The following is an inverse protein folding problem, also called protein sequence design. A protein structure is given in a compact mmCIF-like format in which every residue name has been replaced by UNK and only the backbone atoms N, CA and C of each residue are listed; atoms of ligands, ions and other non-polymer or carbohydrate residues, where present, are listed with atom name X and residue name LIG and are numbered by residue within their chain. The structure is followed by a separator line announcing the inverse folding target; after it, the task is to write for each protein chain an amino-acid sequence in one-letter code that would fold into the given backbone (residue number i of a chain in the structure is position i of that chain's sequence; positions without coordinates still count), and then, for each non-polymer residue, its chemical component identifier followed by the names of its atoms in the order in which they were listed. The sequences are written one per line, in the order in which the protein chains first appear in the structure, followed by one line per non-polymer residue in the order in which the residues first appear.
data_IF_240222285055
#
_entry.id   IF_240222285055
#
_cell.length_a   1.000
_cell.length_b   1.000
_cell.length_c   1.000
_cell.angle_alpha   90.00
_cell.angle_beta   90.00
_cell.angle_gamma   90.00
#
_symmetry.space_group_name_H-M   'P 1'
#
loop_
_entity.id
_entity.type
_entity.pdbx_description
1 polymer ?
#
# COMPACT_ATOMS: atom_id res chain seq x y z
N UNK A 1 -7.23 26.90 2.93
CA UNK A 1 -7.19 25.61 2.20
C UNK A 1 -5.91 26.06 1.05
N UNK A 2 -5.65 26.62 0.12
CA UNK A 2 -4.92 26.77 -0.88
C UNK A 2 -3.65 27.14 -0.66
N UNK A 3 -3.32 27.35 0.47
CA UNK A 3 -1.60 27.05 1.57
C UNK A 3 -1.33 25.80 1.80
N UNK A 4 -2.02 25.02 1.39
CA UNK A 4 -1.31 23.50 1.67
C UNK A 4 -2.35 22.67 0.93
N UNK A 5 -2.91 22.92 -0.35
CA UNK A 5 -2.78 21.92 -1.50
C UNK A 5 -1.07 22.28 -2.01
N UNK A 6 -0.70 22.95 -2.46
CA UNK A 6 0.72 23.06 -2.96
C UNK A 6 1.64 22.14 -2.36
N UNK A 7 1.82 21.85 -0.90
CA UNK A 7 2.79 21.48 -0.33
C UNK A 7 2.79 19.73 -0.77
N UNK A 8 0.87 19.35 -0.54
CA UNK A 8 1.14 18.47 -0.38
C UNK A 8 0.57 17.87 -1.76
N UNK A 9 1.19 18.64 -2.78
CA UNK A 9 0.96 18.20 -4.27
C UNK A 9 2.54 17.63 -4.79
N UNK A 10 2.90 18.36 -4.41
CA UNK A 10 4.57 18.31 -4.06
C UNK A 10 5.20 17.36 -3.29
N UNK A 11 4.58 16.92 -1.99
CA UNK A 11 4.96 16.22 -1.80
C UNK A 11 4.49 14.57 -2.13
N UNK A 12 3.82 14.58 -2.15
CA UNK A 12 2.90 13.12 -3.23
C UNK A 12 3.56 13.09 -4.61
N UNK A 13 4.06 14.03 -5.26
CA UNK A 13 4.87 13.99 -6.39
C UNK A 13 6.47 13.38 -6.32
N UNK A 14 6.76 14.18 -5.69
CA UNK A 14 8.72 13.34 -4.96
C UNK A 14 8.48 12.04 -4.64
N UNK A 15 7.65 12.03 -3.86
CA UNK A 15 7.34 10.71 -3.05
C UNK A 15 6.89 8.87 -3.81
N UNK A 16 6.00 9.40 -4.83
CA UNK A 16 5.29 9.00 -6.24
C UNK A 16 6.50 8.51 -6.97
N UNK A 17 7.67 9.79 -7.60
CA UNK A 17 8.60 9.22 -8.00
C UNK A 17 9.88 8.24 -7.49
N UNK A 18 10.01 8.74 -5.93
CA UNK A 18 11.36 7.73 -5.33
C UNK A 18 10.20 6.12 -5.17
N UNK A 19 8.98 5.94 -4.76
CA UNK A 19 8.11 4.63 -5.04
C UNK A 19 8.29 3.51 -5.86
N UNK A 20 8.22 4.75 -7.19
CA UNK A 20 8.61 3.98 -8.61
C UNK A 20 10.11 3.61 -9.17
N UNK A 21 10.90 4.37 -8.43
CA UNK A 21 12.09 3.88 -8.61
C UNK A 21 12.21 2.66 -8.02
N UNK A 22 11.73 2.45 -6.99
CA UNK A 22 11.60 1.28 -5.47
C UNK A 22 11.46 -0.11 -6.13
N UNK A 23 9.81 0.65 -7.02
CA UNK A 23 9.11 -0.85 -7.55
C UNK A 23 9.80 -1.02 -8.45
N UNK A 24 10.43 -0.19 -9.72
CA UNK A 24 10.80 -0.60 -10.68
C UNK A 24 11.95 -1.44 -10.65
N UNK A 25 12.86 -1.36 -9.66
CA UNK A 25 14.40 -1.97 -9.37
C UNK A 25 13.87 -3.57 -8.20
N UNK A 26 12.75 -3.27 -7.08
CA UNK A 26 12.86 -4.30 -6.23
C UNK A 26 11.51 -5.45 -6.50
N UNK A 27 10.98 -4.33 -6.91
CA UNK A 27 9.41 -5.44 -7.22
C UNK A 27 9.03 -5.85 -8.46
N UNK A 28 9.20 -5.16 -9.80
CA UNK A 28 9.08 -5.75 -11.07
C UNK A 28 9.82 -7.23 -11.00
N UNK A 29 11.23 -6.79 -10.83
CA UNK A 29 11.75 -8.11 -11.16
C UNK A 29 10.99 -9.86 -10.47
N UNK A 30 10.40 -9.26 -9.93
CA UNK A 30 10.15 -10.53 -8.54
C UNK A 30 8.18 -11.01 -10.05
N UNK A 31 7.86 -9.93 -9.87
CA UNK A 31 6.92 -9.76 -11.17
C UNK A 31 7.06 -10.87 -12.24
N UNK A 32 8.18 -10.28 -13.38
CA UNK A 32 8.55 -10.79 -14.67
C UNK A 32 8.98 -12.39 -13.92
N UNK A 33 9.86 -12.76 -12.86
CA UNK A 33 9.96 -13.51 -12.39
C UNK A 33 8.95 -14.81 -12.74
N UNK A 34 7.88 -13.99 -11.46
CA UNK A 34 6.86 -15.22 -11.25
C UNK A 34 5.93 -15.78 -13.07
N UNK A 35 5.67 -14.43 -13.21
CA UNK A 35 5.51 -14.84 -14.68
C UNK A 35 5.86 -15.70 -15.62
N UNK A 36 7.36 -15.71 -15.75
CA UNK A 36 8.54 -16.95 -16.35
C UNK A 36 8.15 -17.92 -15.77
N UNK A 37 7.80 -18.29 -14.75
CA UNK A 37 7.73 -19.21 -14.05
C UNK A 37 6.15 -20.01 -14.34
N UNK A 38 5.48 -19.40 -14.66
CA UNK A 38 3.94 -19.80 -15.02
C UNK A 38 3.81 -19.90 -16.29
N UNK A 39 4.66 -19.69 -17.30
CA UNK A 39 5.06 -19.80 -18.62
C UNK A 39 5.38 -21.11 -18.51
N UNK A 40 6.51 -21.53 -17.74
CA UNK A 40 7.38 -22.35 -17.89
C UNK A 40 6.22 -23.76 -17.25
N UNK A 41 5.60 -23.45 -16.57
CA UNK A 41 4.32 -24.56 -15.65
C UNK A 41 3.92 -24.83 -16.66
N UNK A 42 3.06 -23.95 -17.38
CA UNK A 42 1.98 -24.08 -18.59
C UNK A 42 2.48 -24.93 -19.88
N UNK A 43 3.36 -24.97 -19.50
CA UNK A 43 4.43 -25.75 -21.36
C UNK A 43 4.57 -25.03 -22.73
N UNK A 44 4.37 -23.45 -22.10
CA UNK A 44 4.18 -22.62 -23.59
C UNK A 44 4.82 -21.95 -23.42
N UNK A 45 6.70 -22.08 -22.75
CA UNK A 45 7.98 -21.81 -22.87
C UNK A 45 8.57 -21.84 -24.58
N UNK A 46 8.22 -22.61 -25.83
CA UNK A 46 8.72 -23.02 -26.70
C UNK A 46 7.94 -22.09 -27.52
N UNK A 47 6.82 -21.43 -27.53
CA UNK A 47 6.30 -20.87 -29.07
C UNK A 47 6.96 -19.14 -28.31
N UNK A 48 7.20 -18.41 -27.65
CA UNK A 48 7.55 -17.39 -27.06
C UNK A 48 8.72 -16.48 -27.27
N UNK A 49 10.01 -17.53 -27.65
CA UNK A 49 11.00 -17.37 -27.60
C UNK A 49 11.64 -16.18 -29.03
N UNK A 50 10.88 -16.52 -29.91
CA UNK A 50 10.80 -15.77 -31.40
C UNK A 50 10.76 -13.95 -31.30
N UNK A 51 9.95 -13.79 -30.34
CA UNK A 51 9.35 -12.36 -30.71
C UNK A 51 9.79 -11.16 -29.17
N UNK A 52 10.92 -10.75 -29.20
CA UNK A 52 11.82 -10.01 -28.35
C UNK A 52 11.47 -8.68 -28.77
N UNK A 53 11.27 -8.47 -29.65
CA UNK A 53 11.03 -6.83 -30.14
C UNK A 53 9.98 -6.01 -30.06
N UNK A 54 8.75 -6.97 -29.75
CA UNK A 54 7.39 -6.24 -29.19
C UNK A 54 7.06 -5.86 -27.96
N UNK A 55 8.09 -6.69 -27.27
CA UNK A 55 8.13 -6.69 -25.82
C UNK A 55 8.64 -5.58 -24.99
N UNK A 56 9.20 -4.86 -26.01
CA UNK A 56 10.67 -3.15 -25.32
C UNK A 56 9.41 -1.94 -25.06
N UNK A 57 8.29 -2.31 -25.71
CA UNK A 57 7.25 -1.17 -25.81
C UNK A 57 6.37 -1.59 -24.81
N UNK A 58 5.63 -2.98 -24.52
CA UNK A 58 4.83 -3.53 -23.12
C UNK A 58 5.58 -3.31 -21.90
N UNK A 59 7.15 -3.14 -22.00
CA UNK A 59 7.33 -3.36 -20.53
C UNK A 59 7.47 -1.52 -20.43
N UNK A 60 7.79 -1.10 -21.47
CA UNK A 60 8.13 0.74 -21.40
C UNK A 60 6.16 1.32 -20.93
N UNK A 61 5.29 0.77 -21.24
CA UNK A 61 3.54 1.01 -20.93
C UNK A 61 3.70 0.75 -20.19
N UNK A 62 3.94 -0.38 -19.24
CA UNK A 62 3.85 -0.93 -17.55
C UNK A 62 4.41 0.26 -17.11
N UNK A 63 5.43 0.21 -17.47
CA UNK A 63 7.00 1.53 -16.19
C UNK A 63 6.28 2.81 -16.13
N UNK A 64 5.63 2.79 -17.13
CA UNK A 64 5.11 4.29 -17.20
C UNK A 64 3.78 4.26 -16.60
N UNK A 65 2.95 3.41 -16.69
CA UNK A 65 1.79 3.11 -15.81
C UNK A 65 2.16 3.14 -14.11
N UNK A 66 3.07 2.52 -14.08
CA UNK A 66 3.34 2.49 -12.62
C UNK A 66 3.73 3.61 -12.14
N UNK A 67 4.94 4.27 -12.71
CA UNK A 67 5.25 6.08 -12.20
C UNK A 67 3.66 6.51 -11.76
N UNK A 68 2.68 6.50 -13.23
CA UNK A 68 1.45 7.27 -13.28
C UNK A 68 0.75 7.09 -11.50
N UNK A 69 0.44 5.54 -11.78
CA UNK A 69 -0.68 5.10 -10.29
C UNK A 69 0.13 5.80 -8.96
N UNK A 70 1.47 5.08 -9.11
CA UNK A 70 2.55 5.55 -8.06
C UNK A 70 2.63 7.04 -7.59
N UNK A 71 2.31 7.91 -8.28
CA UNK A 71 2.19 9.07 -8.30
C UNK A 71 0.70 9.27 -8.25
N UNK A 72 -0.10 9.40 -8.41
CA UNK A 72 -1.46 9.88 -8.31
C UNK A 72 -1.93 9.36 -6.79
N UNK A 73 -1.80 8.13 -6.48
CA UNK A 73 -1.78 7.40 -5.21
C UNK A 73 -0.85 7.99 -4.20
N UNK A 74 0.07 8.48 -4.17
CA UNK A 74 1.26 9.52 -3.65
C UNK A 74 0.13 11.08 -3.03
N UNK A 75 -0.10 11.21 -4.03
CA UNK A 75 -0.46 12.66 -4.30
C UNK A 75 -1.87 12.57 -3.00
N UNK A 76 -2.71 11.68 -3.93
CA UNK A 76 -3.91 11.51 -3.07
C UNK A 76 -3.49 10.95 -1.56
N UNK A 77 -2.69 10.21 -1.36
CA UNK A 77 -2.78 9.94 0.43
C UNK A 77 -2.14 10.99 0.95
N UNK A 78 -1.06 11.70 -0.07
CA UNK A 78 -0.64 13.46 0.71
C UNK A 78 -1.89 14.78 0.75
N UNK A 79 -2.36 14.35 -0.09
CA UNK A 79 -4.07 15.03 0.48
C UNK A 79 -4.66 14.82 1.53
N UNK A 80 -4.84 13.62 2.08
CA UNK A 80 -5.55 12.97 2.78
C UNK A 80 -4.99 13.21 3.95
N UNK A 81 -3.72 13.55 4.25
CA UNK A 81 -3.09 13.46 5.59
C UNK A 81 -2.83 15.11 5.57
N UNK A 82 -2.76 15.66 5.06
CA UNK A 82 -2.99 17.27 5.23
C UNK A 82 -4.22 17.53 5.45
N UNK A 83 -5.16 17.21 4.94
CA UNK A 83 -6.91 17.56 5.25
C UNK A 83 -6.73 17.09 6.64
N UNK A 84 -6.86 15.65 6.98
CA UNK A 84 -6.90 15.67 8.37
C UNK A 84 -5.61 15.97 9.51
N UNK A 85 -5.11 16.79 9.28
CA UNK A 85 -3.80 17.21 10.00
C UNK A 85 -4.35 18.97 10.17
N UNK A 86 -4.93 19.37 9.43
CA UNK A 86 -5.31 20.86 9.42
C UNK A 86 -7.31 20.95 10.38
N UNK A 87 -8.36 19.59 9.86
CA UNK A 87 -8.57 19.12 10.70
C UNK A 87 -9.05 19.50 11.69
N UNK A 88 -8.02 18.70 12.36
CA UNK A 88 -7.05 18.43 14.18
C UNK A 88 -6.73 19.33 14.72
N UNK A 89 -6.72 20.67 13.78
CA UNK A 89 -5.71 22.33 14.02
C UNK A 89 -4.64 21.89 13.77
N UNK A 90 -3.64 21.50 13.30
CA UNK A 90 -2.40 21.15 12.68
C UNK A 90 -2.00 22.55 12.63
N UNK A 91 -1.49 23.38 13.24
CA UNK A 91 -0.15 24.44 13.37
C UNK A 91 0.73 24.23 14.04
N UNK A 92 2.09 23.94 12.73
CA UNK A 92 3.33 23.55 13.05
C UNK A 92 3.78 22.79 13.90
N UNK A 93 2.82 21.28 14.25
CA UNK A 93 2.88 20.09 14.95
C UNK A 93 3.56 19.33 14.39
N UNK A 94 4.99 18.71 13.99
CA UNK A 94 5.62 18.09 13.76
C UNK A 94 5.20 16.67 14.11
N UNK A 95 5.14 16.14 15.39
CA UNK A 95 4.66 14.79 15.89
C UNK A 95 3.13 14.97 15.46
N UNK A 96 1.94 15.68 15.51
CA UNK A 96 0.86 15.18 15.06
C UNK A 96 0.59 14.57 13.44
N UNK A 97 1.59 15.70 13.00
CA UNK A 97 1.57 15.30 11.50
C UNK A 97 2.08 13.59 11.39
N UNK A 98 3.32 13.57 12.42
CA UNK A 98 3.90 11.71 12.28
C UNK A 98 2.33 10.70 12.43
N UNK A 99 1.50 11.02 13.76
CA UNK A 99 1.04 10.41 14.02
C UNK A 99 -0.38 10.37 12.71
N UNK A 100 -0.74 10.93 12.16
CA UNK A 100 -2.12 11.48 11.79
C UNK A 100 -1.01 10.23 10.48
N UNK A 101 -0.18 10.41 9.73
CA UNK A 101 0.20 9.89 8.26
C UNK A 101 0.73 8.47 8.82
N UNK A 102 1.29 7.95 10.08
CA UNK A 102 1.55 6.80 10.15
C UNK A 102 -0.27 5.84 10.92
N UNK A 103 -0.70 6.88 11.19
CA UNK A 103 -2.10 6.45 11.48
C UNK A 103 -3.15 6.18 10.03
N UNK A 104 -2.61 6.89 9.06
CA UNK A 104 -2.93 6.26 7.80
C UNK A 104 -2.47 5.05 7.50
N UNK A 105 -1.01 5.05 7.66
CA UNK A 105 0.22 3.84 7.56
C UNK A 105 -0.74 2.04 7.64
N UNK A 106 -1.10 2.68 8.85
CA UNK A 106 -1.94 1.37 9.56
C UNK A 106 -3.27 0.65 9.00
N UNK A 107 -3.87 1.93 8.77
CA UNK A 107 -5.49 1.78 8.09
C UNK A 107 -5.85 1.67 7.12
N UNK A 108 -4.72 1.96 5.75
CA UNK A 108 -4.86 1.89 4.83
C UNK A 108 -3.99 0.78 4.01
N UNK A 109 -2.85 0.55 4.66
CA UNK A 109 -1.91 -0.74 4.24
C UNK A 109 -1.78 -2.03 5.29
N UNK A 110 -1.26 -1.30 7.04
CA UNK A 110 -0.48 -2.21 7.34
C UNK A 110 -1.94 -3.85 8.15
N UNK A 111 -3.16 -2.81 8.65
CA UNK A 111 -4.39 -3.57 9.11
C UNK A 111 -4.75 -4.57 7.60
N UNK A 112 -5.20 -3.93 6.64
CA UNK A 112 -5.58 -4.91 5.49
C UNK A 112 -4.81 -5.86 5.21
N UNK A 113 -3.36 -5.83 4.95
CA UNK A 113 -2.43 -6.65 4.55
C UNK A 113 -2.25 -7.76 5.44
N UNK A 114 -2.26 -7.41 6.82
CA UNK A 114 -1.95 -8.72 7.61
C UNK A 114 -2.97 -9.63 7.31
N UNK A 115 -3.97 -9.46 7.20
CA UNK A 115 -4.77 -9.48 6.35
C UNK A 115 -4.79 -10.74 5.13
N UNK A 116 -4.99 -9.77 4.32
CA UNK A 116 -4.54 -10.45 2.78
C UNK A 116 -3.03 -9.85 1.85
N UNK A 117 -2.22 -10.88 2.31
CA UNK A 117 -0.79 -10.55 1.94
C UNK A 117 -0.67 -10.04 0.03
N UNK A 118 0.16 -9.34 0.06
CA UNK A 118 0.47 -9.14 -0.93
C UNK A 118 0.38 -10.47 -2.31
N UNK A 119 0.35 -10.69 -3.16
CA UNK A 119 0.46 -12.01 -4.14
C UNK A 119 0.92 -11.46 -5.26
N UNK A 120 1.67 -12.37 -5.96
CA UNK A 120 2.32 -11.86 -7.40
C UNK A 120 1.19 -12.36 -8.28
N UNK A 121 1.33 -12.12 -9.72
CA UNK A 121 0.58 -12.20 -10.89
C UNK A 121 0.46 -13.72 -11.22
N UNK A 122 -1.05 -13.94 -11.65
CA UNK A 122 -1.37 -15.42 -11.82
C UNK A 122 -1.30 -16.55 -10.98
N UNK A 123 -0.76 -16.08 -9.69
CA UNK A 123 -1.65 -16.72 -8.36
C UNK A 123 -3.08 -16.76 -8.06
N UNK A 124 -4.05 -18.00 -8.01
CA UNK A 124 -5.31 -17.57 -7.97
C UNK A 124 -5.58 -16.89 -6.29
N UNK A 125 -6.32 -15.62 -6.99
CA UNK A 125 -6.41 -14.86 -6.04
C UNK A 125 -7.57 -15.66 -5.25
N UNK A 126 -7.89 -16.84 -5.01
CA UNK A 126 -9.44 -17.01 -4.37
C UNK A 126 -10.30 -16.22 -4.97
N UNK A 127 -11.58 -15.86 -3.95
CA UNK A 127 -12.64 -15.03 -4.93
C UNK A 127 -11.77 -13.39 -4.78
N UNK A 128 -11.78 -13.17 -5.69
CA UNK A 128 -11.38 -11.71 -6.03
C UNK A 128 -11.90 -10.66 -5.19
N UNK A 129 -13.41 -10.41 -5.14
CA UNK A 129 -14.42 -9.98 -4.52
C UNK A 129 -14.34 -9.86 -2.99
N UNK A 130 -13.74 -11.23 -2.53
CA UNK A 130 -14.02 -11.02 -0.92
C UNK A 130 -12.78 -10.48 -0.04
N UNK A 131 -11.38 -10.90 -1.06
CA UNK A 131 -10.25 -9.81 -0.77
C UNK A 131 -10.41 -8.73 -0.90
N UNK A 132 -11.07 -7.93 -1.95
CA UNK A 132 -11.49 -6.31 -2.24
C UNK A 132 -12.71 -6.15 -1.17
N UNK A 133 -13.68 -6.96 -0.39
CA UNK A 133 -14.49 -6.56 0.51
C UNK A 133 -13.69 -6.45 2.29
N UNK A 134 -12.79 -7.70 1.95
CA UNK A 134 -11.95 -7.82 3.65
C UNK A 134 -11.50 -6.52 3.63
N UNK A 135 -10.81 -6.16 2.22
CA UNK A 135 -10.11 -4.67 2.78
C UNK A 135 -10.76 -3.47 2.40
N UNK A 136 -11.63 -3.06 2.37
CA UNK A 136 -12.84 -2.50 2.04
C UNK A 136 -13.04 -2.16 3.92
N UNK A 137 -13.67 -3.23 4.39
CA UNK A 137 -14.03 -3.52 5.77
C UNK A 137 -13.31 -3.33 6.66
N UNK A 138 -11.91 -3.96 6.71
CA UNK A 138 -10.89 -3.20 7.66
C UNK A 138 -10.77 -2.14 7.45
N UNK A 139 -10.97 -1.43 6.26
CA UNK A 139 -10.18 -0.39 6.17
C UNK A 139 -11.48 1.09 7.04
N UNK A 140 -12.58 0.56 6.76
CA UNK A 140 -13.58 1.23 6.95
C UNK A 140 -13.96 1.17 8.94
N UNK A 141 -13.88 0.06 9.06
CA UNK A 141 -13.57 -0.65 10.79
C UNK A 141 -12.66 -0.37 11.34
N UNK A 142 -11.46 -0.06 10.53
CA UNK A 142 -10.01 0.86 11.49
C UNK A 142 -10.53 2.63 11.54
N UNK A 143 -10.86 3.28 10.27
CA UNK A 143 -11.63 4.71 10.87
C UNK A 143 -12.66 4.52 11.60
N UNK A 144 -13.68 3.83 11.94
CA UNK A 144 -14.73 4.10 12.65
C UNK A 144 -14.41 4.09 14.16
N UNK A 145 -13.44 3.06 14.12
CA UNK A 145 -12.59 2.58 15.57
C UNK A 145 -12.29 3.75 16.03
N UNK A 146 -11.33 4.70 15.31
CA UNK A 146 -10.16 5.46 15.76
C UNK A 146 -11.37 6.62 16.27
N UNK A 147 -12.53 7.37 15.04
CA UNK A 147 -13.21 8.40 15.37
C UNK A 147 -13.49 8.11 17.02
N UNK A 148 -14.28 6.70 17.22
CA UNK A 148 -14.88 6.79 18.48
C UNK A 148 -13.26 6.92 19.66
N UNK A 149 -12.72 5.86 19.48
CA UNK A 149 -11.16 6.36 20.15
C UNK A 149 -10.72 7.49 20.28
N UNK A 150 -10.90 8.84 19.29
CA UNK A 150 -10.53 9.79 19.69
C UNK A 150 -10.79 10.46 20.61
N UNK A 151 -12.17 10.29 21.08
CA UNK A 151 -13.22 10.46 22.44
C UNK A 151 -12.61 9.75 23.80
N UNK A 152 -11.19 9.11 23.38
CA UNK A 152 -10.64 8.18 25.03
C UNK A 152 -9.17 8.67 24.54
N UNK A 153 -8.84 9.36 25.79
CA UNK A 153 -8.03 10.42 25.88
C UNK A 153 -6.51 8.69 26.24
N UNK A 154 -7.21 7.54 25.97
CA UNK A 154 -5.67 6.40 25.99
C UNK A 154 -5.42 6.13 24.56
N UNK A 155 -4.36 6.32 24.32
CA UNK A 155 -3.59 5.76 23.62
C UNK A 155 -3.39 3.79 23.35
N UNK A 156 -3.51 3.45 24.61
CA UNK A 156 -3.50 1.89 24.62
C UNK A 156 -5.42 1.28 24.57
N UNK A 157 -5.98 2.65 24.46
CA UNK A 157 -7.28 1.96 24.14
C UNK A 157 -7.29 1.79 22.17
N UNK A 158 -6.74 2.72 22.14
CA UNK A 158 -6.68 2.99 20.20
C UNK A 158 -5.98 1.70 19.85
N UNK A 159 -5.01 1.17 20.25
CA UNK A 159 -4.15 0.15 19.98
C UNK A 159 -4.60 -0.91 20.23
N UNK A 160 -5.55 -1.59 21.34
CA UNK A 160 -6.36 -2.32 21.89
C UNK A 160 -7.43 -2.92 20.78
N UNK A 161 -8.12 -1.70 20.70
CA UNK A 161 -9.32 -1.55 19.81
C UNK A 161 -8.99 -2.11 18.41
N UNK A 162 -7.74 -1.53 17.71
CA UNK A 162 -7.40 -1.65 16.53
C UNK A 162 -6.74 -3.49 16.61
N UNK A 163 -5.82 -3.62 17.72
CA UNK A 163 -5.19 -5.24 18.04
C UNK A 163 -7.04 -6.11 17.61
N UNK A 164 -8.07 -5.75 18.48
CA UNK A 164 -9.29 -6.27 18.40
C UNK A 164 -9.98 -6.75 16.96
N UNK A 165 -10.22 -5.54 16.45
CA UNK A 165 -9.96 -5.70 14.56
C UNK A 165 -9.68 -6.60 14.11
N UNK A 166 -7.93 -6.74 14.34
CA UNK A 166 -7.26 -7.98 13.73
C UNK A 166 -7.64 -8.89 14.04
N UNK A 167 -7.91 -9.45 15.34
CA UNK A 167 -8.36 -10.53 16.24
C UNK A 167 -9.44 -11.46 14.82
N UNK A 168 -10.52 -10.19 15.25
CA UNK A 168 -11.72 -10.54 14.44
C UNK A 168 -11.57 -11.02 13.35
N UNK A 169 -10.80 -10.27 12.43
CA UNK A 169 -11.03 -10.32 11.16
C UNK A 169 -9.85 -11.78 10.59
N UNK A 170 -8.82 -12.01 11.68
CA UNK A 170 -8.42 -13.06 11.31
C UNK A 170 -9.41 -14.29 11.73
N UNK A 171 -10.20 -14.05 12.78
CA UNK A 171 -11.24 -14.99 13.16
C UNK A 171 -12.01 -15.54 12.00
N UNK A 172 -12.65 -14.63 11.46
CA UNK A 172 -13.32 -14.51 9.97
C UNK A 172 -12.33 -15.39 9.23
N UNK A 173 -10.99 -15.25 8.87
CA UNK A 173 -10.17 -15.06 7.84
C UNK A 173 -10.39 -17.12 7.83
N UNK A 174 -10.25 -17.65 9.12
CA UNK A 174 -9.91 -18.98 10.03
C UNK A 174 -11.37 -19.69 9.49
N UNK A 175 -12.08 -19.27 9.49
CA UNK A 175 -13.61 -19.36 9.36
C UNK A 175 -14.16 -19.75 7.26
N UNK A 176 -12.89 -19.62 6.77
CA UNK A 176 -13.84 -19.70 5.42
C UNK A 176 -12.37 -20.60 4.74
N UNK A 177 -12.60 -21.32 3.57
CA UNK A 177 -11.80 -22.04 3.13
C UNK A 177 -10.73 -21.35 2.10
N UNK A 178 -10.41 -20.37 2.96
CA UNK A 178 -8.91 -19.43 2.00
C UNK A 178 -8.42 -20.77 1.88
N UNK A 179 -7.51 -21.17 0.37
CA UNK A 179 -6.50 -21.56 -0.24
C UNK A 179 -5.56 -20.51 0.76
N UNK A 180 -4.47 -20.96 1.77
CA UNK A 180 -3.69 -20.48 2.17
C UNK A 180 -2.39 -21.10 1.12
N UNK A 181 -2.41 -19.84 0.49
CA UNK A 181 -1.11 -19.97 -0.58
C UNK A 181 -0.36 -21.12 0.15
N UNK A 182 0.67 -21.60 -0.21
CA UNK A 182 1.97 -21.80 0.10
C UNK A 182 2.91 -21.13 -0.13
N UNK A 183 3.35 -20.78 0.98
CA UNK A 183 4.74 -19.52 0.31
C UNK A 183 6.04 -19.76 0.00
N UNK A 184 6.62 -19.84 -0.70
CA UNK A 184 7.52 -19.82 -1.30
C UNK A 184 8.46 -18.50 -1.35
N UNK A 185 10.25 -18.92 -1.73
CA UNK A 185 11.27 -17.74 -1.49
C UNK A 185 10.58 -16.62 -2.26
N UNK A 186 10.31 -16.94 -3.37
CA UNK A 186 9.92 -15.80 -4.72
C UNK A 186 8.44 -15.08 -3.62
N UNK A 187 7.59 -15.63 -2.95
CA UNK A 187 6.51 -14.77 -2.54
C UNK A 187 6.95 -14.21 -1.25
N UNK A 188 7.63 -14.77 -0.65
CA UNK A 188 8.29 -13.96 0.96
C UNK A 188 9.13 -13.11 0.74
N UNK A 189 9.69 -12.85 -0.47
CA UNK A 189 10.82 -11.65 -1.10
C UNK A 189 9.56 -10.56 -1.66
N UNK A 190 8.85 -11.23 -3.20
CA UNK A 190 7.68 -9.99 -2.95
C UNK A 190 6.54 -9.51 -1.90
N UNK A 191 6.51 -10.19 -0.86
CA UNK A 191 5.96 -9.70 0.41
C UNK A 191 6.57 -8.54 1.36
N UNK A 192 7.87 -9.25 1.28
CA UNK A 192 8.69 -8.06 2.17
C UNK A 192 9.32 -7.05 1.35
N UNK A 193 9.22 -6.83 -0.10
CA UNK A 193 9.60 -4.94 -1.03
C UNK A 193 8.58 -4.31 -0.95
N UNK A 194 7.23 -5.77 -1.13
CA UNK A 194 5.81 -4.65 -1.20
C UNK A 194 5.73 -3.90 0.05
N UNK A 195 6.26 -4.45 1.50
CA UNK A 195 6.27 -3.66 2.69
C UNK A 195 7.27 -2.71 2.39
N UNK A 196 8.23 -2.63 2.68
CA UNK A 196 9.35 -1.74 1.91
C UNK A 196 8.59 -0.74 1.71
N UNK A 197 8.27 -0.96 0.28
CA UNK A 197 7.81 0.24 -0.96
C UNK A 197 6.60 1.19 -0.12
N UNK A 198 5.45 0.45 0.79
CA UNK A 198 4.48 1.03 1.25
C UNK A 198 5.45 1.85 2.84
N UNK A 199 6.50 1.00 3.45
CA UNK A 199 7.02 2.36 4.65
C UNK A 199 7.91 3.36 4.19
N UNK A 200 8.19 2.99 2.68
CA UNK A 200 9.15 4.18 2.08
C UNK A 200 7.96 5.84 1.49
N UNK A 201 6.75 4.92 1.11
CA UNK A 201 6.16 6.11 0.98
C UNK A 201 5.31 6.88 1.98
N UNK A 202 4.76 5.92 3.05
CA UNK A 202 4.39 6.74 4.10
C UNK A 202 5.41 7.74 5.07
N UNK A 203 6.62 6.97 4.90
CA UNK A 203 7.87 7.69 5.55
C UNK A 203 8.22 8.95 4.72
N UNK A 204 7.96 9.07 3.34
CA UNK A 204 8.39 10.05 2.62
C UNK A 204 7.33 11.16 2.72
N UNK A 205 6.02 11.05 2.77
CA UNK A 205 5.00 11.79 2.75
C UNK A 205 5.76 12.42 4.04
N UNK A 206 5.52 11.90 5.34
CA UNK A 206 5.80 12.28 6.29
C UNK A 206 6.39 13.85 6.42
N UNK A 207 8.16 13.42 5.91
CA UNK A 207 9.19 14.02 5.82
C UNK A 207 8.82 15.17 4.48
N UNK A 208 8.17 15.03 3.73
CA UNK A 208 8.11 15.84 2.29
C UNK A 208 7.12 16.68 2.95
N UNK A 209 5.83 16.27 3.52
CA UNK A 209 4.74 17.41 4.00
C UNK A 209 5.81 18.22 5.39
N UNK A 210 5.81 17.68 6.33
CA UNK A 210 6.60 18.15 7.32
C UNK A 210 7.56 19.18 7.08
N UNK A 211 8.37 19.29 6.11
CA UNK A 211 9.28 20.19 5.13
C UNK A 211 8.56 21.29 4.58
N UNK A 212 7.39 21.05 3.38
CA UNK A 212 7.08 21.82 2.96
C UNK A 212 5.79 22.91 3.52
N UNK A 213 5.26 22.30 4.56
CA UNK A 213 4.41 22.87 5.70
C UNK A 213 4.79 24.23 5.82
N UNK A 214 6.48 24.14 6.74
CA UNK A 214 7.07 24.61 7.23
C UNK A 214 7.43 26.20 6.07
N UNK A 215 7.48 25.88 5.49
CA UNK A 215 7.85 26.85 4.44
C UNK A 215 6.57 27.88 3.80
#
# INVERSE_FOLDING_TARGET
MIKYLYPALVAGLITGFVVTLFNLFFVQPLIVEAELLELYSAGAAHEHFHDRGEDSSLINERNFLTLLVNIAMSVAFSLIVIGFYYIRGGTNDARNLLKITFTGFFIFFLLPKILILPQLPGQSLGNTTYVQMLWILTTLASIAILTIADKLNYFSVKLLLLLTLSVISIFILLNIDLVLYKTDALHSTFIYYTFISNLILWTLLYLNLNYFIKD
#
